data_IF_261242924469
#
_entry.id   IF_261242924469
#
_cell.length_a   1.000
_cell.length_b   1.000
_cell.length_c   1.000
_cell.angle_alpha   90.00
_cell.angle_beta   90.00
_cell.angle_gamma   90.00
#
_symmetry.space_group_name_H-M   'P 1'
#
loop_
_entity.id
_entity.type
_entity.pdbx_description
1 polymer ?
#
# COMPACT_ATOMS: atom_id res chain seq x y z
N UNK A 1 8.69 35.00 25.83
CA UNK A 1 9.20 33.49 26.02
C UNK A 1 8.83 33.14 24.47
N UNK A 2 10.02 32.59 24.37
CA UNK A 2 10.40 31.92 22.74
C UNK A 2 10.89 30.59 22.74
N UNK A 3 10.03 29.93 22.48
CA UNK A 3 10.11 28.71 21.80
C UNK A 3 10.76 28.42 20.45
N UNK A 4 11.78 27.41 19.85
CA UNK A 4 12.43 27.62 18.97
C UNK A 4 11.51 26.83 18.09
N UNK A 5 11.93 26.97 16.15
CA UNK A 5 10.93 26.61 15.61
C UNK A 5 12.01 25.92 14.92
N UNK A 6 12.91 24.47 15.41
CA UNK A 6 13.55 23.79 14.45
C UNK A 6 12.62 22.94 13.33
N UNK A 7 12.58 22.95 12.18
CA UNK A 7 12.43 21.89 11.24
C UNK A 7 12.42 22.42 9.69
N UNK A 8 13.22 21.54 9.08
CA UNK A 8 12.69 20.62 7.31
C UNK A 8 13.20 21.95 6.56
N UNK A 9 14.15 23.13 6.58
CA UNK A 9 14.34 23.61 5.33
C UNK A 9 15.46 23.69 4.71
N UNK A 10 16.09 22.84 4.97
CA UNK A 10 18.01 22.72 4.79
C UNK A 10 17.56 21.16 4.32
N UNK A 11 16.85 20.50 3.76
CA UNK A 11 16.92 19.14 3.27
C UNK A 11 16.69 19.30 1.78
N UNK A 12 15.39 20.32 1.81
CA UNK A 12 14.75 20.16 0.50
C UNK A 12 15.49 21.28 -0.68
N UNK A 13 16.24 22.02 -0.39
CA UNK A 13 17.11 22.67 -1.20
C UNK A 13 18.10 21.72 -2.48
N UNK A 14 18.45 20.85 -2.49
CA UNK A 14 19.68 20.00 -2.89
C UNK A 14 19.46 19.41 -4.72
N UNK A 15 17.50 19.54 -4.72
CA UNK A 15 17.21 18.91 -5.71
C UNK A 15 16.63 19.64 -7.03
N UNK A 16 16.36 20.97 -6.80
CA UNK A 16 15.61 21.86 -7.30
C UNK A 16 16.69 22.30 -8.79
N UNK A 17 18.06 22.39 -8.79
CA UNK A 17 18.99 22.44 -9.05
C UNK A 17 19.76 21.87 -10.84
N UNK A 18 18.76 21.15 -11.64
CA UNK A 18 18.81 21.05 -13.10
C UNK A 18 17.49 21.30 -13.79
N UNK A 19 17.34 22.77 -13.64
CA UNK A 19 16.49 23.14 -14.63
C UNK A 19 16.34 23.09 -15.87
N UNK A 20 15.34 22.23 -16.86
CA UNK A 20 14.80 22.95 -18.14
C UNK A 20 13.48 22.80 -18.51
N UNK A 21 12.83 23.92 -18.45
CA UNK A 21 11.55 23.76 -18.60
C UNK A 21 11.50 24.19 -20.14
N UNK A 22 10.70 23.83 -20.90
CA UNK A 22 9.98 24.69 -22.23
C UNK A 22 9.36 23.89 -23.01
N UNK A 23 8.03 24.78 -22.85
CA UNK A 23 6.24 24.68 -23.09
C UNK A 23 6.33 23.93 -24.74
N UNK A 24 5.53 23.07 -25.15
CA UNK A 24 4.92 22.76 -26.47
C UNK A 24 3.67 22.86 -25.81
N UNK A 25 2.55 23.70 -26.65
CA UNK A 25 1.40 23.45 -26.63
C UNK A 25 1.08 23.31 -28.14
N UNK A 26 0.16 22.15 -28.23
CA UNK A 26 -0.29 21.83 -29.38
C UNK A 26 -1.49 21.04 -29.61
N UNK A 27 -2.56 21.82 -29.97
CA UNK A 27 -4.10 21.50 -29.79
C UNK A 27 -4.17 20.84 -31.18
N UNK A 28 -4.13 19.32 -31.56
CA UNK A 28 -4.37 19.04 -32.61
C UNK A 28 -6.13 18.17 -32.67
N UNK A 29 -6.38 17.90 -33.72
CA UNK A 29 -7.54 17.99 -34.36
C UNK A 29 -8.77 16.86 -33.53
N UNK A 30 -9.85 16.87 -33.22
CA UNK A 30 -10.78 16.30 -33.16
C UNK A 30 -11.10 15.26 -34.48
N UNK A 31 -10.60 14.11 -34.54
CA UNK A 31 -10.84 13.01 -35.30
C UNK A 31 -12.13 11.95 -34.41
N UNK A 32 -13.15 12.12 -34.67
CA UNK A 32 -14.77 11.48 -34.12
C UNK A 32 -14.58 9.89 -34.55
N UNK A 33 -13.87 9.51 -34.03
CA UNK A 33 -14.15 7.57 -33.60
C UNK A 33 -15.04 7.64 -32.36
N UNK A 34 -16.13 6.80 -32.49
CA UNK A 34 -17.18 6.17 -31.48
C UNK A 34 -16.27 5.88 -30.25
N UNK A 35 -16.32 6.27 -28.56
CA UNK A 35 -15.79 6.12 -28.24
C UNK A 35 -16.63 5.62 -27.63
N UNK A 36 -16.33 3.77 -27.70
CA UNK A 36 -17.39 3.22 -26.93
C UNK A 36 -16.69 3.33 -26.00
N UNK A 37 -17.05 3.45 -24.52
CA UNK A 37 -16.60 3.93 -23.51
C UNK A 37 -16.68 2.45 -22.80
N UNK A 38 -15.51 1.97 -22.61
CA UNK A 38 -14.66 0.70 -22.38
C UNK A 38 -14.44 1.09 -20.88
N UNK A 39 -15.55 0.48 -20.07
CA UNK A 39 -15.35 0.02 -18.64
C UNK A 39 -14.20 -0.26 -18.32
N UNK A 40 -13.49 0.21 -17.63
CA UNK A 40 -12.40 0.09 -16.54
C UNK A 40 -12.87 -0.97 -15.09
N UNK A 41 -11.60 -1.51 -14.81
CA UNK A 41 -11.95 -2.25 -13.76
C UNK A 41 -12.45 -1.73 -12.20
N UNK A 42 -12.25 -0.40 -12.44
CA UNK A 42 -12.00 0.45 -11.08
C UNK A 42 -13.68 0.57 -11.41
N UNK A 43 -13.83 1.35 -12.82
CA UNK A 43 -15.90 1.16 -12.99
C UNK A 43 -16.79 0.42 -12.37
N UNK A 44 -16.08 -1.03 -12.77
CA UNK A 44 -16.63 -2.18 -12.21
C UNK A 44 -17.04 -3.01 -10.73
N UNK A 45 -15.83 -1.92 -10.23
CA UNK A 45 -15.35 -2.55 -8.81
C UNK A 45 -16.73 -1.38 -7.94
N UNK A 46 -16.58 -0.46 -8.60
CA UNK A 46 -17.24 0.85 -7.85
C UNK A 46 -18.55 0.58 -8.32
N UNK A 47 -19.17 -0.15 -9.43
CA UNK A 47 -20.48 -0.53 -9.19
C UNK A 47 -20.58 -1.87 -10.43
N UNK A 48 -20.88 -2.94 -9.52
CA UNK A 48 -20.84 -4.38 -10.20
C UNK A 48 -21.43 -4.59 -11.25
N UNK A 49 -22.93 -4.14 -11.31
CA UNK A 49 -24.01 -4.07 -12.18
C UNK A 49 -23.70 -3.58 -13.85
N UNK A 50 -22.28 -2.98 -13.78
CA UNK A 50 -21.99 -2.38 -15.20
C UNK A 50 -21.34 -3.87 -15.97
N UNK A 51 -20.63 -4.74 -15.31
CA UNK A 51 -20.34 -6.03 -15.81
C UNK A 51 -21.06 -6.56 -16.20
N UNK A 52 -21.31 -7.15 -17.39
CA UNK A 52 -22.46 -7.82 -18.27
C UNK A 52 -21.77 -9.91 -18.38
N UNK A 53 -19.83 -9.35 -18.31
CA UNK A 53 -19.72 -10.61 -18.22
C UNK A 53 -20.41 -11.83 -17.37
N UNK A 54 -19.71 -13.15 -17.26
CA UNK A 54 -19.61 -13.99 -16.25
C UNK A 54 -18.61 -13.67 -14.87
N UNK A 55 -19.47 -14.08 -13.45
CA UNK A 55 -18.30 -13.56 -12.23
C UNK A 55 -17.18 -14.80 -12.29
N UNK A 56 -16.41 -14.46 -12.70
CA UNK A 56 -14.90 -15.75 -12.10
C UNK A 56 -14.45 -15.12 -11.01
N UNK A 57 -13.95 -15.72 -10.48
CA UNK A 57 -12.84 -15.40 -9.59
C UNK A 57 -11.91 -14.50 -9.32
N UNK A 58 -10.89 -14.81 -11.19
CA UNK A 58 -9.88 -13.63 -11.40
C UNK A 58 -10.53 -12.54 -11.81
N UNK A 59 -11.72 -12.50 -11.77
CA UNK A 59 -12.28 -11.13 -12.27
C UNK A 59 -12.76 -10.07 -11.37
N UNK A 60 -13.31 -11.15 -10.21
CA UNK A 60 -13.64 -10.26 -8.58
C UNK A 60 -12.41 -9.81 -8.08
N UNK A 61 -11.14 -10.82 -8.59
CA UNK A 61 -9.93 -10.44 -7.83
C UNK A 61 -9.05 -9.38 -8.16
N UNK A 62 -9.44 -8.89 -9.81
CA UNK A 62 -9.60 -8.33 -10.80
C UNK A 62 -9.92 -6.89 -9.94
N UNK A 63 -11.13 -6.58 -9.93
CA UNK A 63 -11.65 -5.19 -9.20
C UNK A 63 -11.60 -5.15 -8.22
N UNK A 64 -11.15 -6.41 -7.38
CA UNK A 64 -10.85 -5.77 -6.16
C UNK A 64 -9.83 -5.10 -5.84
N UNK A 65 -8.75 -5.32 -6.76
CA UNK A 65 -7.00 -4.93 -6.37
C UNK A 65 -7.40 -3.57 -7.50
N UNK A 66 -7.90 -3.73 -8.51
CA UNK A 66 -8.06 -2.30 -9.51
C UNK A 66 -8.96 -1.16 -9.00
N UNK A 67 -9.48 -1.26 -7.25
CA UNK A 67 -10.39 -0.61 -7.03
C UNK A 67 -9.03 0.83 -6.80
N UNK A 68 -9.06 1.73 -7.19
CA UNK A 68 -8.89 3.20 -6.77
C UNK A 68 -8.37 3.91 -4.82
N UNK A 69 -7.52 3.34 -4.60
CA UNK A 69 -7.51 3.61 -2.79
C UNK A 69 -7.03 4.92 -2.74
N UNK A 70 -6.10 5.68 -3.64
CA UNK A 70 -5.16 7.08 -3.30
C UNK A 70 -3.93 6.80 -3.83
N UNK A 71 -3.22 7.82 -4.43
CA UNK A 71 -1.67 7.52 -4.49
C UNK A 71 -1.04 7.84 -3.32
N UNK A 72 -1.73 8.70 -2.38
CA UNK A 72 -1.33 8.91 -0.69
C UNK A 72 -2.02 8.46 -0.17
N UNK A 73 -1.02 7.73 1.34
CA UNK A 73 -1.97 7.48 2.41
C UNK A 73 -1.17 7.88 3.73
N UNK A 74 -1.83 8.31 4.53
CA UNK A 74 -1.52 8.49 5.95
C UNK A 74 -2.76 8.51 6.82
N UNK A 75 -2.26 7.21 7.67
CA UNK A 75 -2.74 6.41 8.68
C UNK A 75 -2.22 6.38 10.13
N UNK A 76 -3.12 6.63 10.73
CA UNK A 76 -2.94 6.74 12.74
C UNK A 76 -3.47 4.74 13.01
N UNK A 77 -1.99 3.75 13.38
CA UNK A 77 -2.62 2.68 13.36
C UNK A 77 -2.47 2.50 15.11
N UNK A 78 -3.38 2.16 15.52
CA UNK A 78 -3.37 1.10 16.96
C UNK A 78 -4.00 -0.13 17.10
N UNK A 79 -2.30 -0.96 17.21
CA UNK A 79 -2.47 -2.55 17.59
C UNK A 79 -2.22 -2.92 18.81
N UNK A 80 -3.67 -4.14 19.11
CA UNK A 80 -3.92 -4.74 20.32
C UNK A 80 -3.68 -6.40 20.20
N UNK A 81 -2.29 -6.16 20.89
CA UNK A 81 -2.01 -7.75 20.63
C UNK A 81 -2.41 -8.11 22.19
N UNK A 82 -3.02 -9.55 22.19
CA UNK A 82 -3.60 -10.21 23.20
C UNK A 82 -3.15 -11.57 23.38
N UNK A 83 -2.02 -11.84 23.88
CA UNK A 83 -1.77 -13.29 24.31
C UNK A 83 -2.50 -14.21 24.59
N UNK A 84 -2.15 -15.47 24.82
CA UNK A 84 -3.18 -16.63 25.03
C UNK A 84 -3.38 -16.54 26.59
N UNK A 85 -3.24 -15.61 27.36
CA UNK A 85 -3.36 -16.20 28.83
C UNK A 85 -4.36 -14.26 29.43
N UNK A 86 -4.84 -13.45 27.68
CA UNK A 86 -5.39 -12.23 27.65
C UNK A 86 -5.20 -11.16 28.29
N UNK A 87 -3.57 -11.17 28.40
CA UNK A 87 -2.97 -9.86 28.52
C UNK A 87 -2.88 -8.95 27.37
N UNK A 88 -2.57 -8.12 27.65
CA UNK A 88 -3.47 -6.79 26.75
C UNK A 88 -1.89 -5.46 26.49
N UNK A 89 -1.42 -5.65 24.82
CA UNK A 89 0.38 -4.70 24.46
C UNK A 89 -0.49 -3.86 23.45
N UNK A 90 -0.75 -2.68 23.76
CA UNK A 90 -1.04 -1.72 23.20
C UNK A 90 0.24 -0.71 22.13
N UNK A 91 0.14 -0.86 21.13
CA UNK A 91 0.98 -0.21 20.09
C UNK A 91 0.43 1.47 18.94
N UNK A 92 1.05 1.87 19.01
CA UNK A 92 0.47 2.60 18.09
C UNK A 92 1.77 3.10 16.84
N UNK A 93 0.85 3.21 15.86
CA UNK A 93 2.18 3.53 14.73
C UNK A 93 1.41 4.61 13.91
N UNK A 94 2.26 5.08 13.05
CA UNK A 94 1.92 5.78 11.73
C UNK A 94 2.72 5.68 10.72
N UNK A 95 1.79 5.79 9.90
CA UNK A 95 2.04 4.73 8.22
C UNK A 95 1.66 5.65 6.90
N UNK A 96 2.51 5.95 6.33
CA UNK A 96 3.15 6.46 5.18
C UNK A 96 2.79 5.75 3.72
N UNK A 97 1.94 5.87 3.12
CA UNK A 97 2.56 5.20 1.84
C UNK A 97 2.22 6.56 0.32
N UNK A 98 3.01 6.25 -0.43
CA UNK A 98 3.00 6.70 -1.82
C UNK A 98 3.06 6.07 -2.63
N UNK A 99 2.08 5.90 -4.07
CA UNK A 99 1.97 5.37 -4.82
C UNK A 99 2.99 6.12 -6.10
N UNK A 100 3.72 5.76 -7.10
CA UNK A 100 5.03 5.92 -7.61
C UNK A 100 5.34 5.23 -9.02
N UNK A 101 6.25 5.57 -9.56
CA UNK A 101 6.57 5.21 -11.19
C UNK A 101 5.94 5.18 -11.50
N UNK A 102 5.95 4.25 -12.97
CA UNK A 102 5.05 4.32 -14.11
C UNK A 102 3.68 3.90 -13.78
N UNK A 103 2.94 4.73 -14.76
CA UNK A 103 1.30 4.61 -13.65
C UNK A 103 1.21 4.39 -12.81
N UNK A 104 1.69 4.81 -11.70
CA UNK A 104 1.84 4.93 -10.03
C UNK A 104 1.37 3.37 -9.46
N UNK A 105 2.35 2.67 -9.73
CA UNK A 105 2.09 1.26 -9.81
C UNK A 105 3.60 0.81 -8.55
N UNK A 106 4.94 1.53 -8.65
CA UNK A 106 5.83 1.35 -7.31
C UNK A 106 4.82 1.60 -5.75
N UNK A 107 5.04 0.96 -5.40
CA UNK A 107 4.38 1.51 -3.92
C UNK A 107 5.91 1.86 -2.27
N UNK A 108 5.80 2.78 -2.39
CA UNK A 108 6.39 2.54 -1.17
C UNK A 108 6.02 3.08 0.28
N UNK A 109 6.17 2.55 1.05
CA UNK A 109 5.25 2.72 2.54
C UNK A 109 6.64 2.87 3.67
N UNK A 110 6.21 3.78 4.92
CA UNK A 110 6.81 3.85 5.95
C UNK A 110 6.17 3.86 6.97
N UNK A 111 6.80 3.20 8.10
CA UNK A 111 5.55 2.75 9.21
C UNK A 111 5.90 2.89 10.00
N UNK A 112 5.94 3.77 10.70
CA UNK A 112 6.63 4.25 12.27
C UNK A 112 6.33 4.06 13.47
N UNK A 113 6.92 3.53 14.73
CA UNK A 113 6.17 3.26 16.04
C UNK A 113 6.18 4.48 16.68
N UNK A 114 5.12 5.17 17.50
CA UNK A 114 5.14 6.20 18.30
C UNK A 114 4.71 5.98 19.73
N UNK A 115 4.23 4.65 20.07
CA UNK A 115 4.03 4.09 21.31
C UNK A 115 4.21 2.65 20.92
N UNK A 116 4.58 2.12 22.33
CA UNK A 116 5.03 2.65 23.38
C UNK A 116 6.66 3.02 23.60
N UNK A 117 7.00 3.63 24.60
CA UNK A 117 8.52 4.40 24.68
C UNK A 117 8.98 3.03 24.54
N UNK A 118 9.16 2.02 24.75
CA UNK A 118 10.06 0.81 24.68
C UNK A 118 10.40 0.44 22.52
N UNK A 119 9.51 0.50 22.05
CA UNK A 119 9.54 0.61 20.40
C UNK A 119 9.26 1.60 19.74
N UNK A 120 9.27 2.94 20.60
CA UNK A 120 9.26 4.14 20.09
C UNK A 120 10.26 4.37 18.85
N UNK A 121 9.71 5.13 17.28
CA UNK A 121 10.94 5.31 16.59
C UNK A 121 11.52 4.37 15.91
N UNK A 122 11.18 2.97 16.27
CA UNK A 122 10.78 1.88 15.34
C UNK A 122 10.30 1.98 14.15
N UNK A 123 11.00 1.71 13.17
CA UNK A 123 10.45 2.45 11.38
C UNK A 123 10.87 1.14 10.76
N UNK A 124 9.96 0.97 9.89
CA UNK A 124 9.53 -0.19 8.40
C UNK A 124 9.62 0.59 7.77
N UNK A 125 10.65 0.26 6.67
CA UNK A 125 10.73 0.49 5.15
C UNK A 125 10.67 -0.59 4.22
N UNK A 126 9.59 -0.17 3.15
CA UNK A 126 9.24 -1.46 2.06
C UNK A 126 9.03 -0.31 1.10
N UNK A 127 9.75 -0.71 -0.26
CA UNK A 127 9.54 -0.43 -1.48
C UNK A 127 9.05 -1.35 -2.21
N UNK A 128 8.39 -1.38 -2.77
CA UNK A 128 8.10 -2.12 -3.92
C UNK A 128 7.89 -1.85 -5.07
N UNK A 129 8.37 -2.94 -6.37
CA UNK A 129 7.99 -1.73 -7.69
C UNK A 129 7.16 -3.06 -8.50
N UNK A 130 6.95 -2.34 -9.69
CA UNK A 130 6.14 -2.84 -10.40
C UNK A 130 7.08 -3.64 -11.77
N UNK A 131 8.30 -3.38 -11.58
CA UNK A 131 9.30 -3.83 -12.64
C UNK A 131 9.12 -5.00 -11.94
N UNK A 132 9.28 -6.20 -12.59
CA UNK A 132 9.82 -7.59 -12.30
C UNK A 132 11.39 -7.73 -12.15
N UNK A 133 11.87 -6.63 -13.19
CA UNK A 133 13.01 -7.53 -12.53
C UNK A 133 14.06 -6.32 -11.44
N UNK A 134 13.08 -5.45 -10.99
CA UNK A 134 13.44 -5.73 -9.71
C UNK A 134 12.62 -6.05 -8.60
N UNK A 135 14.07 -6.53 -7.67
CA UNK A 135 13.12 -6.81 -6.42
C UNK A 135 12.77 -6.28 -5.51
N UNK A 136 11.80 -6.22 -4.82
CA UNK A 136 11.24 -5.55 -3.70
C UNK A 136 12.78 -5.24 -2.79
N UNK A 137 12.47 -4.49 -1.65
CA UNK A 137 13.34 -3.84 -0.93
C UNK A 137 12.66 -3.37 0.38
N UNK A 138 13.23 -4.04 1.73
CA UNK A 138 12.65 -3.95 3.29
C UNK A 138 13.54 -3.40 4.10
N UNK A 139 13.28 -2.83 5.11
CA UNK A 139 13.89 -2.28 6.28
C UNK A 139 13.99 -2.09 7.35
N UNK A 140 14.55 -2.50 8.67
CA UNK A 140 14.00 -2.23 9.90
C UNK A 140 14.77 -1.62 10.53
N UNK A 141 14.55 -0.51 10.90
CA UNK A 141 15.48 0.53 11.73
C UNK A 141 15.05 0.50 13.32
N UNK A 142 15.77 -0.02 14.36
CA UNK A 142 15.86 -0.60 15.49
C UNK A 142 16.38 0.32 16.09
N UNK A 143 15.90 1.39 16.79
CA UNK A 143 16.57 2.76 17.59
C UNK A 143 17.64 2.37 18.77
N UNK A 144 17.28 1.14 19.48
CA UNK A 144 17.69 0.76 20.79
C UNK A 144 19.17 0.15 20.32
N UNK A 145 19.19 -0.12 19.36
CA UNK A 145 20.16 -0.64 18.57
C UNK A 145 21.01 0.21 17.24
N UNK A 146 20.48 1.44 17.44
CA UNK A 146 20.80 2.49 16.20
C UNK A 146 21.07 1.38 15.06
N UNK A 147 20.45 0.53 14.87
CA UNK A 147 20.90 -0.50 13.40
C UNK A 147 19.92 -0.49 12.96
N UNK A 148 20.13 -0.01 11.17
CA UNK A 148 19.41 -0.78 10.19
C UNK A 148 19.44 -2.16 9.82
N UNK A 149 18.28 -3.10 9.85
CA UNK A 149 18.55 -4.43 9.54
C UNK A 149 17.91 -4.31 7.93
N UNK A 150 18.50 -4.81 7.26
CA UNK A 150 17.50 -5.08 5.27
C UNK A 150 16.86 -6.48 5.83
N UNK A 151 15.57 -6.82 5.56
CA UNK A 151 14.81 -8.04 5.35
C UNK A 151 15.08 -8.86 4.13
N UNK A 152 15.55 -9.89 4.61
CA UNK A 152 15.90 -10.89 3.09
C UNK A 152 14.47 -11.38 3.01
N UNK A 153 14.34 -11.82 1.33
CA UNK A 153 12.73 -12.50 1.44
C UNK A 153 12.18 -13.41 2.51
N UNK A 154 12.94 -14.05 3.04
CA UNK A 154 12.62 -15.36 4.50
C UNK A 154 12.15 -14.45 5.81
N UNK A 155 12.86 -13.20 5.77
CA UNK A 155 12.77 -12.86 7.29
C UNK A 155 11.41 -12.08 6.82
N UNK A 156 10.74 -11.56 5.96
CA UNK A 156 9.48 -11.02 5.28
C UNK A 156 8.30 -11.84 5.80
N UNK A 157 8.17 -13.44 6.04
CA UNK A 157 7.06 -14.41 6.73
C UNK A 157 7.37 -14.27 8.22
N UNK A 158 8.57 -13.48 8.55
CA UNK A 158 8.57 -13.04 10.25
C UNK A 158 7.17 -12.38 10.78
N UNK A 159 7.15 -12.87 12.04
CA UNK A 159 5.91 -11.70 12.68
C UNK A 159 6.65 -10.65 12.76
N UNK A 160 5.63 -9.30 12.27
CA UNK A 160 5.94 -8.15 12.41
C UNK A 160 5.68 -7.72 14.23
N UNK A 161 7.17 -7.57 14.44
CA UNK A 161 7.10 -6.86 15.82
C UNK A 161 6.69 -7.83 16.76
N UNK A 162 6.13 -9.11 16.57
CA UNK A 162 5.72 -10.07 17.30
C UNK A 162 4.27 -10.00 17.53
N UNK A 163 3.42 -9.18 16.45
CA UNK A 163 1.99 -9.61 15.68
C UNK A 163 1.57 -10.86 15.34
N UNK A 164 0.92 -10.91 15.15
CA UNK A 164 0.06 -11.96 14.40
C UNK A 164 0.21 -11.75 12.70
N UNK A 165 0.54 -10.18 12.50
CA UNK A 165 0.79 -10.02 11.10
C UNK A 165 2.49 -10.49 10.47
N UNK A 166 2.58 -11.04 9.42
CA UNK A 166 4.27 -10.58 8.59
C UNK A 166 4.20 -9.66 8.01
N UNK A 167 5.34 -9.69 7.79
CA UNK A 167 5.98 -8.01 7.05
C UNK A 167 5.40 -8.20 5.97
N UNK A 168 4.97 -9.40 5.55
CA UNK A 168 4.28 -9.34 3.88
C UNK A 168 2.83 -8.95 3.76
N UNK A 169 2.55 -8.85 5.37
CA UNK A 169 0.82 -8.31 5.15
C UNK A 169 0.96 -7.14 5.54
N UNK A 170 1.97 -6.27 5.14
CA UNK A 170 1.68 -4.69 5.65
C UNK A 170 2.32 -4.28 4.05
N UNK A 171 2.09 -5.33 3.12
CA UNK A 171 2.32 -4.70 1.50
C UNK A 171 1.36 -4.38 0.76
N UNK A 172 0.98 -4.09 -0.28
CA UNK A 172 0.07 -4.24 -1.14
C UNK A 172 -0.10 -5.87 -1.40
N UNK A 173 -1.53 -5.97 -1.83
CA UNK A 173 -1.53 -7.45 -2.44
C UNK A 173 -1.37 -7.25 -3.93
N UNK A 174 -0.90 -8.15 -4.56
CA UNK A 174 -0.99 -8.24 -6.13
C UNK A 174 -1.48 -9.58 -6.18
N UNK A 175 -2.13 -9.50 -7.72
CA UNK A 175 -2.94 -10.70 -7.80
C UNK A 175 -1.95 -11.70 -8.56
N UNK A 176 -1.18 -11.52 -9.03
CA UNK A 176 -0.56 -12.11 -9.96
C UNK A 176 0.69 -13.19 -8.72
N UNK A 177 0.74 -13.28 -7.65
CA UNK A 177 1.07 -14.15 -6.83
C UNK A 177 0.27 -15.26 -5.95
N UNK A 178 -1.37 -15.11 -7.02
CA UNK A 178 -2.08 -16.33 -6.51
C UNK A 178 -3.16 -16.71 -7.64
N UNK A 179 -3.27 -18.07 -7.59
CA UNK A 179 -4.21 -18.73 -8.01
C UNK A 179 -5.87 -18.53 -8.02
N UNK A 180 -7.11 -17.76 -8.25
CA UNK A 180 -7.67 -17.52 -7.61
C UNK A 180 -8.59 -18.86 -7.94
N UNK A 181 -9.67 -18.91 -7.04
CA UNK A 181 -10.68 -20.39 -7.25
C UNK A 181 -12.08 -20.09 -6.58
N UNK A 182 -13.58 -19.95 -7.23
CA UNK A 182 -15.01 -19.97 -7.03
C UNK A 182 -14.84 -21.13 -5.97
N UNK A 183 -14.72 -20.68 -4.87
CA UNK A 183 -15.95 -21.72 -3.83
C UNK A 183 -17.07 -21.63 -3.37
N UNK A 184 -17.70 -20.31 -3.35
CA UNK A 184 -18.76 -20.02 -2.89
C UNK A 184 -19.63 -18.99 -4.15
N UNK A 185 -20.76 -19.29 -4.67
CA UNK A 185 -20.80 -17.49 -5.37
C UNK A 185 -21.80 -16.68 -4.35
N UNK A 186 -22.46 -17.43 -3.29
CA UNK A 186 -23.52 -16.44 -2.17
C UNK A 186 -23.14 -16.87 -0.82
N UNK A 187 -22.34 -16.47 0.19
CA UNK A 187 -22.83 -16.68 1.81
C UNK A 187 -22.63 -15.61 2.14
N UNK A 188 -23.24 -15.51 3.22
CA UNK A 188 -24.05 -14.65 4.33
C UNK A 188 -22.73 -14.65 5.49
N UNK A 189 -21.97 -13.28 5.35
CA UNK A 189 -21.27 -12.90 6.20
C UNK A 189 -21.69 -11.70 6.96
N UNK A 190 -21.57 -11.42 7.95
CA UNK A 190 -22.15 -10.17 9.23
C UNK A 190 -22.88 -9.82 8.27
N UNK A 191 -23.86 -10.33 7.27
CA UNK A 191 -25.07 -9.63 6.91
C UNK A 191 -25.15 -9.15 6.08
N UNK A 192 -24.05 -9.47 4.93
CA UNK A 192 -24.16 -8.72 3.37
C UNK A 192 -23.35 -10.34 2.50
N UNK A 193 -24.28 -10.50 1.95
CA UNK A 193 -23.99 -11.38 0.41
C UNK A 193 -22.68 -11.30 0.00
N UNK A 194 -21.83 -12.31 -0.03
CA UNK A 194 -20.46 -12.28 -0.21
C UNK A 194 -20.19 -13.78 -1.30
N UNK A 195 -18.98 -13.21 -2.30
CA UNK A 195 -18.38 -14.57 -3.33
C UNK A 195 -16.86 -15.10 -2.08
N UNK A 196 -17.32 -16.29 -2.37
CA UNK A 196 -15.79 -16.91 -1.19
C UNK A 196 -15.26 -17.27 -2.73
N UNK A 197 -13.74 -16.69 -2.71
CA UNK A 197 -12.76 -16.57 -4.05
C UNK A 197 -11.63 -17.51 -3.12
#
# INVERSE_FOLDING_TARGET
MTINKFNISTILFALINLGVAKAVTEVADTTSSKAETVLTSNDIANNPSLYKGEWTANKIAEITEDKYDGDTLSVDVTMVLISSRGDKRIRRMKSYRKDLGVNLKDNHLVSIFVEPADIRNTAFLNYEYDDENKSEEAWLYLPALRKVKRLSPSDKSDAFMGSDFSYNDLKTNHREYWNYKMISESEIVDGEDCWVI
#
